data_IF_873683955629
#
_entry.id   IF_873683955629
#
_cell.length_a   1.000
_cell.length_b   1.000
_cell.length_c   1.000
_cell.angle_alpha   90.00
_cell.angle_beta   90.00
_cell.angle_gamma   90.00
#
_symmetry.space_group_name_H-M   'P 1'
#
loop_
_entity.id
_entity.type
_entity.pdbx_description
1 polymer ?
#
# COMPACT_ATOMS: atom_id res chain seq x y z
N UNK A 1 10.43 37.56 25.42
CA UNK A 1 11.39 37.12 25.21
C UNK A 1 11.52 35.23 25.57
N UNK A 2 11.32 34.53 24.88
CA UNK A 2 11.55 32.99 24.55
C UNK A 2 13.66 32.95 24.48
N UNK A 3 14.22 32.05 24.96
CA UNK A 3 15.63 32.43 24.36
C UNK A 3 15.91 31.37 22.78
N UNK A 4 16.68 31.52 22.31
CA UNK A 4 16.93 30.60 21.16
C UNK A 4 17.20 29.26 21.29
N UNK A 5 15.81 28.40 20.84
CA UNK A 5 15.96 26.77 20.93
C UNK A 5 16.82 26.41 19.97
N UNK A 6 17.94 25.86 20.05
CA UNK A 6 19.17 25.22 19.43
C UNK A 6 19.01 23.91 19.16
N UNK A 7 17.60 23.79 19.24
CA UNK A 7 17.66 22.06 19.21
C UNK A 7 16.44 21.80 18.09
N UNK A 8 15.89 20.75 17.35
CA UNK A 8 15.31 20.43 16.45
C UNK A 8 13.96 20.06 17.08
N UNK A 9 13.01 20.71 16.82
CA UNK A 9 11.38 20.63 17.50
C UNK A 9 10.75 19.39 16.68
N UNK A 10 10.10 18.20 16.83
CA UNK A 10 9.33 17.34 16.74
C UNK A 10 8.04 17.88 16.56
N UNK A 11 7.09 18.27 15.62
CA UNK A 11 6.22 19.12 15.57
C UNK A 11 4.46 17.82 15.11
N UNK A 12 4.78 17.16 14.47
CA UNK A 12 4.08 15.71 14.03
C UNK A 12 4.74 14.34 13.78
N UNK A 13 4.23 13.66 14.50
CA UNK A 13 4.71 12.38 14.16
C UNK A 13 4.34 11.25 14.33
N UNK A 14 3.79 10.86 13.21
CA UNK A 14 2.85 9.69 12.80
C UNK A 14 2.83 8.25 12.21
N UNK A 15 2.73 6.82 12.25
CA UNK A 15 2.61 5.80 11.70
C UNK A 15 1.69 6.10 11.01
N UNK A 16 1.66 5.33 9.69
CA UNK A 16 0.88 4.89 8.21
C UNK A 16 -0.28 4.00 8.85
N UNK A 17 -1.45 3.74 8.21
CA UNK A 17 -2.46 2.82 9.20
C UNK A 17 -1.69 1.73 9.02
N UNK A 18 -0.93 1.54 7.65
CA UNK A 18 -0.81 -0.05 7.52
C UNK A 18 0.87 -0.47 8.25
N UNK A 19 1.38 0.97 9.07
CA UNK A 19 2.61 0.74 9.80
C UNK A 19 4.14 0.63 8.84
N UNK A 20 3.69 0.65 7.49
CA UNK A 20 4.46 0.43 6.51
C UNK A 20 5.68 1.93 6.22
N UNK A 21 4.90 3.03 6.69
CA UNK A 21 5.41 4.28 6.68
C UNK A 21 5.54 5.04 7.84
N UNK A 22 6.31 6.16 8.08
CA UNK A 22 6.42 7.18 9.37
C UNK A 22 6.36 8.39 8.18
N UNK A 23 5.57 9.60 8.77
CA UNK A 23 5.99 10.80 8.83
C UNK A 23 5.63 11.43 10.31
N UNK A 24 7.42 12.52 9.76
CA UNK A 24 7.86 13.31 10.76
C UNK A 24 8.01 14.64 10.23
N UNK A 25 7.68 15.62 10.93
CA UNK A 25 7.74 17.24 10.45
C UNK A 25 8.66 17.66 11.43
N UNK A 26 9.61 18.12 11.20
CA UNK A 26 10.69 18.60 12.41
C UNK A 26 10.87 20.06 11.88
N UNK A 27 11.41 20.70 12.95
CA UNK A 27 11.62 22.06 12.81
C UNK A 27 12.57 22.36 13.47
N UNK A 28 13.81 23.28 13.06
CA UNK A 28 14.39 24.12 13.58
C UNK A 28 14.52 25.68 13.62
N UNK A 29 16.04 26.39 14.05
CA UNK A 29 15.78 27.64 13.99
C UNK A 29 15.92 28.11 12.71
N UNK A 30 15.86 27.35 11.61
CA UNK A 30 15.97 28.10 10.30
C UNK A 30 14.88 27.35 9.27
N UNK A 31 14.40 26.11 9.21
CA UNK A 31 13.46 25.42 8.47
C UNK A 31 12.56 24.94 8.92
N UNK A 32 11.51 24.38 8.43
CA UNK A 32 10.68 23.43 8.35
C UNK A 32 10.66 22.28 7.55
N UNK A 33 10.96 21.20 7.93
CA UNK A 33 10.94 19.94 6.50
C UNK A 33 9.77 18.71 7.27
N UNK A 34 9.35 18.23 6.33
CA UNK A 34 8.74 16.76 6.73
C UNK A 34 9.42 15.70 6.00
N UNK A 35 9.56 14.62 6.52
CA UNK A 35 10.16 13.41 6.08
C UNK A 35 9.43 12.06 5.90
N UNK A 36 9.11 11.79 5.16
CA UNK A 36 8.34 10.56 4.76
C UNK A 36 9.52 9.35 4.89
N UNK A 37 9.19 8.23 6.09
CA UNK A 37 10.00 7.36 6.77
C UNK A 37 9.94 5.61 5.85
N UNK A 38 10.39 5.12 5.57
CA UNK A 38 10.12 3.58 6.04
C UNK A 38 10.09 3.29 7.02
N UNK A 39 9.25 1.56 7.06
CA UNK A 39 9.48 0.51 8.04
C UNK A 39 10.35 1.04 9.12
N UNK A 40 11.79 0.70 7.95
CA UNK A 40 13.05 0.82 9.44
C UNK A 40 13.29 2.41 9.80
N UNK A 41 12.43 3.27 9.61
CA UNK A 41 13.33 4.76 10.08
C UNK A 41 14.12 5.40 8.80
N UNK A 42 14.50 4.42 8.01
CA UNK A 42 14.95 5.50 6.86
C UNK A 42 13.89 6.45 6.10
N UNK A 43 14.49 7.47 6.01
CA UNK A 43 14.10 8.96 5.01
C UNK A 43 14.07 8.36 3.33
N UNK A 44 12.64 8.03 3.08
CA UNK A 44 12.60 7.83 1.46
C UNK A 44 12.21 9.53 0.91
N UNK A 45 11.57 10.39 1.35
CA UNK A 45 11.20 11.70 1.08
C UNK A 45 11.48 12.83 1.84
N UNK A 46 12.45 13.65 1.73
CA UNK A 46 12.19 15.11 2.82
C UNK A 46 10.88 15.95 1.33
N UNK A 47 10.71 16.51 2.41
CA UNK A 47 9.80 17.61 1.39
C UNK A 47 10.03 19.07 2.27
N UNK A 48 10.53 19.91 1.94
CA UNK A 48 10.51 21.52 2.35
C UNK A 48 9.43 22.04 2.60
N UNK A 49 9.01 22.69 3.85
CA UNK A 49 7.47 23.21 3.72
C UNK A 49 7.85 24.74 4.25
N UNK A 50 9.30 25.14 4.99
CA UNK A 50 9.06 26.56 5.15
C UNK A 50 10.66 26.97 5.12
N UNK A 51 10.90 27.85 4.93
CA UNK A 51 12.25 28.89 5.79
C UNK A 51 11.73 29.69 7.14
N UNK A 52 12.82 30.01 7.77
CA UNK A 52 12.14 30.85 9.04
C UNK A 52 13.11 32.17 9.14
N UNK A 53 14.16 31.86 8.19
CA UNK A 53 15.07 33.21 8.50
C UNK A 53 15.30 33.51 6.73
N UNK A 54 15.87 34.43 6.15
CA UNK A 54 16.61 35.16 4.81
C UNK A 54 17.08 33.70 4.36
N UNK A 55 15.63 33.43 3.04
CA UNK A 55 16.23 32.77 1.71
C UNK A 55 17.14 33.18 1.53
N UNK A 56 18.72 32.10 0.81
CA UNK A 56 19.86 32.25 0.23
C UNK A 56 19.30 32.65 -1.31
N UNK A 57 19.98 33.74 -2.31
CA UNK A 57 20.09 33.88 -3.34
C UNK A 57 20.33 32.72 -4.45
N UNK A 58 20.91 31.57 -3.47
CA UNK A 58 21.22 30.28 -4.26
C UNK A 58 21.54 29.14 -3.85
N UNK A 59 21.12 27.75 -4.25
CA UNK A 59 21.47 26.69 -3.08
C UNK A 59 22.56 26.49 -2.70
N UNK A 60 22.77 26.51 -1.30
CA UNK A 60 23.53 26.48 -0.28
C UNK A 60 23.88 24.68 0.03
N UNK A 61 24.67 24.16 -0.73
CA UNK A 61 24.85 22.84 -1.17
C UNK A 61 26.03 22.40 0.42
N UNK A 62 25.99 23.10 0.90
CA UNK A 62 27.21 22.99 2.66
C UNK A 62 26.66 21.99 3.45
N UNK A 63 25.03 22.97 3.54
CA UNK A 63 24.12 22.50 4.44
C UNK A 63 23.59 20.86 4.43
N UNK A 64 23.85 20.15 3.57
CA UNK A 64 23.31 18.61 3.47
C UNK A 64 24.24 17.89 4.43
N UNK A 65 25.21 18.37 4.67
CA UNK A 65 26.81 17.39 5.01
C UNK A 65 26.20 17.58 7.32
N UNK A 66 25.50 18.62 7.51
CA UNK A 66 25.16 18.50 8.34
C UNK A 66 24.15 18.23 9.41
N UNK A 67 23.03 17.37 8.41
CA UNK A 67 21.82 16.78 8.99
C UNK A 67 20.68 17.03 9.23
N UNK A 68 20.69 18.76 8.54
CA UNK A 68 19.85 19.55 8.73
C UNK A 68 19.26 20.11 7.48
N UNK A 69 17.82 20.38 7.69
CA UNK A 69 17.12 20.72 6.32
C UNK A 69 17.56 22.08 5.73
N UNK A 70 17.84 21.90 4.32
CA UNK A 70 18.43 22.91 3.84
C UNK A 70 17.64 24.16 3.67
N UNK A 71 17.85 25.85 3.06
CA UNK A 71 16.73 26.96 3.28
C UNK A 71 16.49 26.35 1.77
N UNK A 72 14.97 27.12 1.38
CA UNK A 72 14.72 27.17 0.35
C UNK A 72 15.05 28.43 -0.36
N UNK A 73 16.20 28.57 -1.77
CA UNK A 73 16.16 29.74 -2.24
C UNK A 73 15.44 30.64 -2.45
N UNK A 74 15.81 32.06 -2.65
CA UNK A 74 14.48 32.98 -2.73
C UNK A 74 13.83 32.78 -3.92
N UNK A 75 14.32 32.67 -5.14
CA UNK A 75 13.55 32.36 -6.22
C UNK A 75 12.39 31.30 -6.19
N UNK A 76 11.98 30.01 -4.99
CA UNK A 76 11.75 29.34 -4.94
C UNK A 76 10.72 29.13 -3.85
N UNK A 77 10.58 30.32 -2.85
CA UNK A 77 9.55 30.18 -2.04
C UNK A 77 9.00 31.49 -1.92
N UNK A 78 7.40 31.42 -1.22
CA UNK A 78 6.13 32.74 -1.13
C UNK A 78 6.68 33.88 -0.22
N UNK A 79 8.13 33.02 0.64
CA UNK A 79 8.72 34.00 2.08
C UNK A 79 10.20 34.24 1.84
N UNK A 80 10.20 35.09 1.01
CA UNK A 80 11.79 35.12 0.88
C UNK A 80 12.34 35.55 2.51
N UNK A 81 12.17 36.24 2.87
CA UNK A 81 11.94 36.86 4.45
C UNK A 81 12.16 35.96 6.07
N UNK A 82 11.62 35.30 5.13
CA UNK A 82 11.16 33.52 6.26
C UNK A 82 9.71 33.88 6.76
N UNK A 83 9.20 32.71 7.13
CA UNK A 83 8.03 32.95 8.19
C UNK A 83 7.98 32.37 9.41
N UNK A 84 6.88 33.00 10.38
CA UNK A 84 6.94 31.99 11.66
C UNK A 84 6.51 30.49 11.48
N UNK A 85 7.21 30.09 12.62
CA UNK A 85 7.18 28.64 12.72
C UNK A 85 5.40 28.27 12.97
N UNK A 86 5.16 26.97 12.41
CA UNK A 86 4.33 26.29 11.97
C UNK A 86 3.28 25.97 13.68
N UNK A 87 2.36 25.69 13.72
CA UNK A 87 1.64 25.59 15.40
C UNK A 87 1.42 24.00 15.54
N UNK A 88 2.13 23.41 15.99
CA UNK A 88 1.98 22.04 16.27
C UNK A 88 0.34 21.32 16.39
N UNK A 89 -0.44 22.04 17.23
CA UNK A 89 -1.62 21.75 17.35
C UNK A 89 -2.90 22.16 16.53
N UNK A 90 -2.24 22.64 14.96
CA UNK A 90 -2.93 22.96 13.81
C UNK A 90 -2.79 21.94 13.01
N UNK A 91 -1.29 21.35 12.90
CA UNK A 91 -0.80 20.25 12.08
C UNK A 91 -1.21 19.09 12.06
N UNK A 92 -1.57 18.78 10.96
CA UNK A 92 -2.48 16.92 10.73
C UNK A 92 -1.80 16.77 9.74
N UNK A 93 -1.46 14.74 9.26
CA UNK A 93 -2.05 14.28 8.66
C UNK A 93 -2.98 13.38 7.99
N UNK A 94 -2.64 13.53 6.38
CA UNK A 94 -3.80 12.61 5.84
C UNK A 94 -3.34 11.80 5.23
N UNK A 95 -3.46 10.18 5.78
CA UNK A 95 -3.09 9.28 4.58
C UNK A 95 -3.87 9.59 3.71
N UNK A 96 -3.61 8.51 2.40
CA UNK A 96 -4.23 8.14 1.46
C UNK A 96 -4.74 6.77 1.57
N UNK A 97 -5.79 6.51 1.23
CA UNK A 97 -6.23 4.58 1.45
C UNK A 97 -5.30 3.86 1.08
N UNK A 98 -4.60 4.21 0.49
CA UNK A 98 -3.28 3.10 0.12
C UNK A 98 -2.16 3.11 1.18
N UNK A 99 -2.04 3.95 1.83
CA UNK A 99 -1.26 4.10 2.99
C UNK A 99 0.34 4.26 2.86
N UNK A 100 0.50 4.81 1.49
CA UNK A 100 1.87 5.37 1.16
C UNK A 100 2.24 6.23 0.71
N UNK A 101 1.11 6.96 0.63
CA UNK A 101 1.26 8.71 0.21
C UNK A 101 0.23 9.15 1.77
N UNK A 102 0.92 10.85 1.70
CA UNK A 102 0.44 11.58 2.53
C UNK A 102 0.45 13.29 2.47
N UNK A 103 -0.33 13.58 2.84
CA UNK A 103 -0.74 15.13 3.01
C UNK A 103 -0.68 15.81 4.58
N UNK A 104 0.16 16.51 4.55
CA UNK A 104 -0.20 17.24 5.47
C UNK A 104 -0.87 18.45 5.42
N UNK A 105 -2.01 18.84 6.55
CA UNK A 105 -2.99 20.02 6.28
C UNK A 105 -2.53 20.90 7.44
N UNK A 106 -3.04 21.99 7.85
CA UNK A 106 -3.02 23.18 8.83
C UNK A 106 -4.54 23.74 8.51
N UNK A 107 -4.87 24.99 9.26
CA UNK A 107 -5.91 25.84 9.64
C UNK A 107 -6.28 26.60 8.00
N UNK A 108 -5.14 26.78 7.41
CA UNK A 108 -5.07 27.51 6.08
C UNK A 108 -5.44 26.07 4.43
N UNK A 109 -5.42 25.11 5.21
CA UNK A 109 -5.97 24.16 4.23
C UNK A 109 -4.45 23.00 3.78
N UNK A 110 -4.68 23.05 2.68
CA UNK A 110 -3.40 22.14 2.64
C UNK A 110 -2.27 22.56 2.60
N UNK A 111 -1.52 22.22 3.03
CA UNK A 111 0.41 22.74 3.21
C UNK A 111 1.10 21.77 2.61
N UNK A 112 0.84 20.25 2.52
CA UNK A 112 1.77 19.70 1.41
C UNK A 112 1.33 17.97 0.97
N UNK A 113 1.93 17.55 0.02
CA UNK A 113 1.53 16.46 -0.54
C UNK A 113 2.74 15.35 -0.27
N UNK A 114 3.02 14.41 0.17
CA UNK A 114 4.11 12.78 -0.33
C UNK A 114 3.39 12.41 -1.43
N UNK A 115 3.23 12.09 -2.50
CA UNK A 115 2.78 11.24 -2.80
C UNK A 115 2.92 9.56 -2.73
N UNK A 116 2.84 8.71 -3.07
CA UNK A 116 3.18 7.31 -2.31
C UNK A 116 4.70 7.06 -3.64
N UNK A 117 4.32 7.49 -4.85
CA UNK A 117 5.30 7.30 -5.79
C UNK A 117 6.51 8.39 -5.71
N UNK A 118 6.79 9.22 -4.57
CA UNK A 118 7.84 9.85 -4.44
C UNK A 118 9.06 9.29 -4.52
N UNK A 119 9.91 9.64 -5.04
CA UNK A 119 11.27 9.46 -4.60
C UNK A 119 12.52 10.21 -4.73
N UNK A 120 12.88 11.17 -3.95
CA UNK A 120 13.71 12.12 -3.80
C UNK A 120 14.86 12.24 -4.44
N UNK A 121 15.78 10.59 -4.26
CA UNK A 121 17.05 10.90 -5.22
C UNK A 121 16.79 10.72 -6.72
N UNK A 122 15.40 10.27 -7.26
CA UNK A 122 15.01 10.48 -8.55
C UNK A 122 14.50 12.10 -8.75
N UNK A 123 15.19 12.45 -7.99
CA UNK A 123 14.32 14.13 -8.57
C UNK A 123 12.62 14.20 -8.55
N UNK A 124 12.39 13.41 -8.00
CA UNK A 124 10.42 13.63 -7.02
C UNK A 124 10.17 13.90 -6.27
N UNK A 125 10.73 14.66 -5.67
CA UNK A 125 9.86 15.22 -3.97
C UNK A 125 8.69 15.82 -4.21
N UNK A 126 7.95 16.09 -2.84
CA UNK A 126 6.54 16.23 -2.84
C UNK A 126 6.14 17.82 -3.04
N UNK A 127 5.15 17.84 -2.40
CA UNK A 127 5.08 19.27 -3.34
C UNK A 127 4.14 20.58 -1.89
N UNK A 128 5.06 21.17 -1.80
CA UNK A 128 4.47 22.34 -0.69
C UNK A 128 3.94 23.32 -0.80
N UNK A 129 3.15 24.08 0.01
CA UNK A 129 2.07 25.31 -0.26
C UNK A 129 3.04 26.29 -0.57
N UNK A 130 3.85 26.64 0.17
CA UNK A 130 5.42 27.48 0.24
C UNK A 130 6.39 27.83 -0.85
N UNK A 131 6.30 26.29 -1.69
CA UNK A 131 7.42 26.30 -2.60
C UNK A 131 6.36 27.23 -3.87
N UNK A 132 7.62 27.93 -5.10
CA UNK A 132 7.36 28.23 -6.07
C UNK A 132 8.26 27.35 -7.21
N UNK A 133 7.58 27.16 -8.07
CA UNK A 133 7.90 26.28 -9.26
C UNK A 133 8.57 25.06 -8.68
N UNK A 134 9.64 24.44 -8.80
CA UNK A 134 10.23 22.89 -9.06
C UNK A 134 11.76 23.42 -8.58
N UNK A 135 11.85 22.67 -7.27
CA UNK A 135 13.40 22.81 -6.77
C UNK A 135 13.47 21.08 -6.29
N UNK A 136 14.66 20.95 -6.23
CA UNK A 136 15.11 19.99 -5.73
C UNK A 136 14.25 19.27 -4.20
N UNK A 137 14.06 20.18 -3.53
CA UNK A 137 13.35 20.59 -2.08
C UNK A 137 12.00 20.16 -1.78
N UNK A 138 11.09 20.77 -3.14
CA UNK A 138 9.76 20.47 -2.94
C UNK A 138 9.23 20.99 -4.53
N UNK A 139 8.11 20.71 -5.00
CA UNK A 139 7.38 21.34 -5.92
C UNK A 139 6.15 22.44 -5.50
N UNK A 140 6.26 23.23 -6.24
CA UNK A 140 4.94 24.09 -6.45
C UNK A 140 3.49 23.15 -6.13
N UNK A 141 2.84 23.26 -4.82
CA UNK A 141 1.81 22.83 -4.67
C UNK A 141 0.92 23.65 -5.36
N UNK A 142 0.36 24.68 -5.60
CA UNK A 142 -0.75 25.31 -6.27
C UNK A 142 -0.94 25.14 -7.75
N UNK A 143 -0.19 24.91 -8.25
CA UNK A 143 -0.37 24.14 -9.98
C UNK A 143 -1.04 22.83 -10.22
N UNK A 144 -0.80 22.11 -8.58
CA UNK A 144 -1.32 20.89 -8.45
C UNK A 144 -2.86 20.32 -8.21
N UNK A 145 -2.81 21.68 -7.02
CA UNK A 145 -3.93 21.80 -5.42
C UNK A 145 -5.25 21.45 -6.08
N UNK A 146 -6.15 22.42 -7.33
CA UNK A 146 -7.31 21.09 -7.54
C UNK A 146 -7.30 20.04 -8.06
N UNK A 147 -6.50 19.44 -8.58
CA UNK A 147 -6.37 17.59 -8.80
C UNK A 147 -5.89 16.93 -7.23
N UNK A 148 -5.34 17.48 -6.24
CA UNK A 148 -4.41 16.59 -5.06
C UNK A 148 -5.84 16.66 -3.94
N UNK A 149 -6.80 17.70 -3.72
CA UNK A 149 -7.67 17.93 -3.16
C UNK A 149 -8.59 17.34 -2.95
N UNK A 150 -9.64 16.50 -3.89
CA UNK A 150 -10.26 15.49 -4.23
C UNK A 150 -9.53 14.28 -3.50
N UNK A 151 -8.16 14.03 -3.60
CA UNK A 151 -7.59 12.93 -3.10
C UNK A 151 -7.42 12.78 -1.55
N UNK A 152 -7.01 14.03 -0.66
CA UNK A 152 -7.04 14.64 0.22
C UNK A 152 -8.69 14.45 1.03
N UNK A 153 -9.47 15.06 0.20
CA UNK A 153 -11.04 14.81 0.60
C UNK A 153 -11.49 13.50 0.88
N UNK A 154 -11.20 12.41 -0.28
CA UNK A 154 -11.38 11.23 -0.14
C UNK A 154 -11.01 10.71 0.82
N UNK A 155 -9.64 10.69 0.96
CA UNK A 155 -8.90 9.58 1.99
C UNK A 155 -9.67 9.98 3.36
N UNK A 156 -9.61 11.55 4.15
CA UNK A 156 -10.64 12.15 5.45
C UNK A 156 -11.61 10.81 5.47
N UNK A 157 -12.54 10.94 4.35
CA UNK A 157 -14.20 10.32 4.28
C UNK A 157 -13.66 9.16 4.94
N UNK A 158 -12.61 7.85 3.37
CA UNK A 158 -12.24 7.01 3.91
C UNK A 158 -11.81 6.56 5.30
N UNK A 159 -11.22 7.05 6.08
CA UNK A 159 -10.79 6.93 7.71
C UNK A 159 -11.82 7.74 8.44
N UNK A 160 -12.31 8.20 8.40
CA UNK A 160 -13.37 7.88 8.94
C UNK A 160 -14.79 7.05 8.62
N UNK A 161 -14.91 6.85 7.40
CA UNK A 161 -15.90 5.56 7.41
C UNK A 161 -15.23 4.59 8.32
N UNK A 162 -13.87 4.36 8.24
CA UNK A 162 -13.06 3.02 8.64
C UNK A 162 -12.96 2.92 10.08
N UNK A 163 -12.95 3.90 10.91
CA UNK A 163 -13.29 4.67 12.18
C UNK A 163 -14.28 4.33 12.79
N UNK A 164 -15.81 4.44 12.11
CA UNK A 164 -17.10 4.26 12.45
C UNK A 164 -17.67 2.59 12.56
N UNK A 165 -17.96 2.89 13.88
CA UNK A 165 -18.97 1.51 14.68
C UNK A 165 -19.17 0.67 13.09
N UNK A 166 -19.15 -0.46 12.63
CA UNK A 166 -19.40 -1.30 11.49
C UNK A 166 -18.97 -1.44 10.30
N UNK A 167 -17.96 -0.56 9.93
CA UNK A 167 -17.34 -0.57 8.97
C UNK A 167 -16.69 -1.97 8.71
N UNK A 168 -15.88 -2.53 9.77
CA UNK A 168 -15.60 -3.78 8.93
C UNK A 168 -16.51 -5.09 8.93
N UNK A 169 -17.90 -4.84 9.76
CA UNK A 169 -19.25 -5.28 9.51
C UNK A 169 -19.35 -5.44 7.84
N UNK A 170 -19.81 -3.95 7.45
CA UNK A 170 -20.04 -3.60 5.88
C UNK A 170 -18.91 -4.63 5.29
N UNK A 171 -17.56 -4.72 5.60
CA UNK A 171 -16.96 -5.11 4.50
C UNK A 171 -17.10 -6.74 4.11
N UNK A 172 -16.75 -7.03 5.67
CA UNK A 172 -17.03 -8.33 5.48
C UNK A 172 -18.94 -9.30 5.13
N UNK A 173 -20.02 -8.44 5.48
CA UNK A 173 -21.19 -8.85 4.63
C UNK A 173 -20.94 -9.19 3.18
N UNK A 174 -20.26 -7.55 2.68
CA UNK A 174 -20.19 -7.70 1.16
C UNK A 174 -19.76 -8.91 0.42
N UNK A 175 -18.36 -9.32 1.17
CA UNK A 175 -17.51 -10.10 0.03
C UNK A 175 -17.96 -11.67 0.58
N UNK A 176 -18.59 -12.11 1.95
CA UNK A 176 -19.28 -13.34 2.52
C UNK A 176 -20.31 -13.36 1.63
N UNK A 177 -21.65 -12.83 1.10
CA UNK A 177 -22.88 -12.90 0.96
C UNK A 177 -22.49 -12.62 -0.92
N UNK A 178 -21.50 -12.40 -1.07
CA UNK A 178 -20.87 -12.51 -2.77
C UNK A 178 -19.95 -14.35 -2.74
N UNK A 179 -19.53 -14.57 -1.73
CA UNK A 179 -19.03 -15.65 -1.69
C UNK A 179 -20.48 -16.97 -1.65
N UNK A 180 -20.96 -17.01 -1.24
CA UNK A 180 -22.60 -17.44 -0.40
C UNK A 180 -23.26 -17.52 -1.68
N UNK A 181 -23.25 -16.64 -3.02
CA UNK A 181 -23.87 -17.00 -4.25
C UNK A 181 -22.82 -17.47 -5.62
N UNK A 182 -21.62 -17.76 -5.28
CA UNK A 182 -20.67 -17.96 -6.15
C UNK A 182 -19.80 -18.89 -6.02
N UNK A 183 -19.46 -19.36 -4.50
CA UNK A 183 -18.70 -20.43 -4.09
C UNK A 183 -19.23 -21.33 -3.51
N UNK A 184 -20.36 -21.14 -3.11
CA UNK A 184 -21.22 -22.05 -1.93
C UNK A 184 -21.17 -22.13 -0.98
N UNK A 185 -21.60 -23.18 0.08
CA UNK A 185 -21.76 -23.05 1.59
C UNK A 185 -20.63 -23.00 2.63
N UNK A 186 -21.01 -22.19 3.46
CA UNK A 186 -19.91 -21.49 4.22
C UNK A 186 -18.99 -22.61 5.09
N UNK A 187 -17.54 -22.93 5.12
CA UNK A 187 -16.87 -23.84 6.23
C UNK A 187 -16.67 -22.85 7.53
N UNK A 188 -15.14 -22.99 7.48
CA UNK A 188 -14.43 -22.19 8.64
C UNK A 188 -14.34 -20.73 8.42
N UNK A 189 -14.10 -19.79 9.42
CA UNK A 189 -14.07 -18.63 9.28
C UNK A 189 -13.05 -18.42 10.62
N UNK A 190 -11.41 -17.50 9.92
CA UNK A 190 -10.09 -17.41 10.65
C UNK A 190 -10.25 -15.91 10.80
N UNK A 191 -9.50 -15.85 11.98
CA UNK A 191 -8.66 -14.50 11.89
C UNK A 191 -7.24 -14.85 11.26
N UNK A 192 -6.56 -14.18 10.78
CA UNK A 192 -5.41 -13.96 9.88
C UNK A 192 -4.85 -12.14 10.19
N UNK A 193 -5.58 -11.56 10.48
CA UNK A 193 -4.48 -10.32 11.07
C UNK A 193 -3.92 -10.46 12.60
N UNK A 194 -2.73 -9.51 12.50
CA UNK A 194 -2.47 -9.47 13.37
C UNK A 194 -3.22 -7.62 14.71
N UNK A 195 -4.13 -7.93 14.40
CA UNK A 195 -4.83 -6.84 15.09
C UNK A 195 -4.87 -5.54 14.54
N UNK A 196 -4.26 -5.13 13.61
CA UNK A 196 -3.65 -3.34 12.96
C UNK A 196 -3.91 -3.70 11.32
N UNK A 197 -4.43 -2.94 10.85
CA UNK A 197 -4.66 -2.52 9.48
C UNK A 197 -4.04 -3.30 8.13
N UNK A 198 -4.10 -4.17 7.30
CA UNK A 198 -5.69 -4.38 6.79
C UNK A 198 -5.82 -5.57 7.73
N UNK A 199 -7.33 -4.97 7.90
CA UNK A 199 -7.96 -6.43 8.64
C UNK A 199 -8.35 -7.47 7.64
N UNK A 200 -7.88 -8.97 7.72
CA UNK A 200 -7.64 -10.02 7.09
C UNK A 200 -8.49 -11.26 7.68
N UNK A 201 -9.15 -11.65 7.32
CA UNK A 201 -10.01 -12.68 7.29
C UNK A 201 -9.95 -14.08 6.35
N UNK A 202 -9.98 -15.04 6.15
CA UNK A 202 -10.72 -16.08 5.81
C UNK A 202 -11.55 -16.87 5.44
N UNK A 203 -12.30 -17.07 5.17
CA UNK A 203 -13.54 -17.88 4.44
C UNK A 203 -13.04 -18.97 4.29
N UNK A 204 -13.37 -20.35 4.43
CA UNK A 204 -14.05 -21.42 4.05
C UNK A 204 -15.06 -21.99 3.19
N UNK A 205 -14.81 -22.49 1.71
CA UNK A 205 -16.06 -23.25 1.29
C UNK A 205 -15.63 -24.56 0.73
N UNK A 206 -16.19 -25.76 1.81
CA UNK A 206 -15.73 -26.76 1.71
C UNK A 206 -15.92 -27.50 0.16
N UNK A 207 -14.90 -28.49 -0.20
CA UNK A 207 -15.47 -29.33 -0.92
C UNK A 207 -17.12 -30.21 -1.15
N UNK A 208 -17.42 -29.96 -2.75
CA UNK A 208 -18.46 -30.56 -3.06
C UNK A 208 -18.65 -31.85 -3.60
N UNK A 209 -19.68 -32.42 -4.07
CA UNK A 209 -19.47 -33.79 -4.78
C UNK A 209 -18.88 -33.13 -6.21
N UNK A 210 -19.34 -31.65 -6.22
CA UNK A 210 -19.48 -31.84 -8.13
C UNK A 210 -17.98 -30.65 -7.99
N UNK A 211 -17.45 -30.47 -7.08
CA UNK A 211 -15.83 -29.62 -6.49
C UNK A 211 -15.44 -30.28 -5.79
N UNK A 212 -14.60 -31.34 -5.63
CA UNK A 212 -13.68 -32.00 -5.31
C UNK A 212 -12.77 -31.34 -4.33
N UNK A 213 -12.72 -29.99 -3.88
CA UNK A 213 -11.59 -29.16 -3.61
C UNK A 213 -12.09 -28.32 -2.63
N UNK A 214 -11.82 -28.12 -1.41
CA UNK A 214 -11.84 -26.73 -0.69
C UNK A 214 -11.74 -25.36 -1.20
N UNK A 215 -12.33 -24.37 -1.32
CA UNK A 215 -12.10 -22.81 -1.74
C UNK A 215 -11.71 -22.05 -0.24
N UNK A 216 -10.35 -21.73 -0.19
CA UNK A 216 -9.91 -20.91 0.74
C UNK A 216 -9.91 -19.19 -0.03
N UNK A 217 -10.47 -18.29 0.44
CA UNK A 217 -10.56 -16.73 0.21
C UNK A 217 -10.41 -16.08 1.41
N UNK A 218 -9.67 -14.79 1.11
CA UNK A 218 -9.33 -13.84 1.54
C UNK A 218 -10.64 -12.87 2.01
N UNK A 219 -10.95 -12.65 2.93
CA UNK A 219 -12.24 -11.17 3.37
C UNK A 219 -11.56 -10.23 3.91
N UNK A 220 -11.58 -9.10 3.34
CA UNK A 220 -11.01 -7.96 3.97
C UNK A 220 -9.99 -7.36 2.73
N UNK A 221 -9.23 -7.82 1.86
CA UNK A 221 -8.41 -6.88 1.41
C UNK A 221 -9.13 -6.28 0.81
N UNK A 222 -10.32 -6.15 -0.01
CA UNK A 222 -10.73 -5.32 -1.11
C UNK A 222 -10.94 -3.92 -0.52
N UNK A 223 -11.47 -4.49 1.04
CA UNK A 223 -11.72 -2.73 2.10
C UNK A 223 -10.70 -1.59 1.70
N UNK A 224 -9.73 -1.69 1.11
CA UNK A 224 -8.70 -0.57 1.07
C UNK A 224 -7.96 -0.91 -0.55
N UNK A 225 -7.72 -0.18 -0.89
CA UNK A 225 -6.93 0.21 -2.54
C UNK A 225 -5.41 -0.30 -2.24
N UNK A 226 -4.86 -0.77 -2.77
CA UNK A 226 -3.54 -1.13 -3.44
C UNK A 226 -2.66 -0.44 -3.46
N UNK A 227 -1.31 -0.08 -2.81
CA UNK A 227 -0.24 0.86 -3.21
C UNK A 227 0.22 0.80 -4.06
N UNK A 228 0.92 2.13 -4.55
CA UNK A 228 1.76 2.38 -5.60
C UNK A 228 1.13 1.90 -7.25
N UNK A 229 -0.21 1.69 -6.92
CA UNK A 229 -0.92 2.07 -8.42
C UNK A 229 -0.66 2.96 -9.46
N UNK A 230 -1.01 3.81 -8.82
CA UNK A 230 -0.84 5.87 -9.29
C UNK A 230 0.75 6.12 -9.52
N UNK A 231 2.04 5.17 -9.67
CA UNK A 231 2.86 5.03 -9.99
C UNK A 231 3.00 4.69 -11.58
N UNK A 232 2.09 3.89 -11.85
CA UNK A 232 2.11 2.76 -13.23
C UNK A 232 0.75 3.59 -14.03
N UNK A 233 -0.36 3.84 -13.39
CA UNK A 233 -1.15 4.00 -14.51
C UNK A 233 -2.19 5.39 -13.94
N UNK A 234 -3.16 6.27 -15.00
CA UNK A 234 -3.09 7.62 -14.38
C UNK A 234 -5.15 6.76 -13.43
N UNK A 235 -5.50 5.96 -14.11
CA UNK A 235 -6.69 5.24 -13.46
C UNK A 235 -6.18 3.92 -13.25
N UNK A 236 -6.40 4.23 -11.77
CA UNK A 236 -6.08 2.58 -11.12
C UNK A 236 -7.69 1.80 -10.50
N UNK A 237 -8.53 2.52 -11.03
CA UNK A 237 -9.42 1.64 -10.08
C UNK A 237 -10.04 0.33 -10.52
N UNK A 238 -9.15 0.09 -11.51
CA UNK A 238 -9.55 -1.32 -12.17
C UNK A 238 -8.72 -2.47 -11.28
N UNK A 239 -7.65 -2.01 -10.65
CA UNK A 239 -6.74 -2.99 -10.08
C UNK A 239 -6.65 -2.56 -8.49
N UNK A 240 -7.29 -1.46 -8.14
CA UNK A 240 -7.16 -0.96 -7.09
C UNK A 240 -7.44 -1.97 -5.81
N UNK A 241 -8.24 -3.18 -6.27
CA UNK A 241 -9.00 -3.67 -5.03
C UNK A 241 -9.15 -5.69 -5.68
N UNK A 242 -8.63 -6.08 -4.64
CA UNK A 242 -8.36 -7.50 -4.93
C UNK A 242 -8.63 -8.27 -3.76
N UNK A 243 -9.32 -9.51 -4.04
CA UNK A 243 -9.28 -10.55 -3.10
C UNK A 243 -8.12 -11.74 -3.60
N UNK A 244 -8.00 -12.61 -2.85
CA UNK A 244 -6.80 -13.81 -3.01
C UNK A 244 -7.98 -15.03 -2.68
N UNK A 245 -7.61 -16.39 -3.55
CA UNK A 245 -8.02 -17.36 -3.68
C UNK A 245 -7.13 -18.78 -3.74
N UNK A 246 -7.35 -19.52 -2.83
CA UNK A 246 -6.70 -21.11 -3.21
C UNK A 246 -7.38 -22.11 -3.21
N UNK A 247 -7.52 -23.14 -4.17
CA UNK A 247 -7.79 -24.17 -4.32
C UNK A 247 -6.76 -25.19 -3.03
N UNK A 248 -7.68 -26.54 -2.50
CA UNK A 248 -6.47 -27.26 -1.66
C UNK A 248 -7.60 -28.43 -1.38
N UNK A 249 -6.90 -29.77 -1.39
CA UNK A 249 -7.32 -31.23 -1.17
C UNK A 249 -6.61 -31.24 0.02
N UNK A 250 -5.71 -30.35 1.00
CA UNK A 250 -5.28 -30.59 1.67
C UNK A 250 -6.33 -30.21 3.38
N UNK A 251 -6.13 -30.40 4.44
CA UNK A 251 -6.87 -29.87 5.23
C UNK A 251 -6.84 -28.33 5.63
N UNK A 252 -7.96 -27.94 5.64
CA UNK A 252 -8.15 -26.31 4.92
C UNK A 252 -7.18 -25.33 6.08
N UNK A 253 -7.13 -26.04 7.60
CA UNK A 253 -6.42 -24.97 8.26
C UNK A 253 -4.65 -24.95 8.42
N UNK A 254 -4.36 -25.87 7.32
CA UNK A 254 -3.36 -25.66 6.98
C UNK A 254 -2.91 -25.09 5.92
N UNK A 255 -3.52 -25.00 4.95
CA UNK A 255 -3.55 -23.97 3.68
C UNK A 255 -4.10 -22.86 3.63
N UNK A 256 -4.24 -22.39 5.09
CA UNK A 256 -4.61 -21.06 5.54
C UNK A 256 -4.12 -19.98 5.83
N UNK A 257 -2.47 -20.81 6.52
CA UNK A 257 -1.76 -20.16 7.21
C UNK A 257 -0.77 -19.48 6.17
N UNK A 258 -1.23 -19.49 4.91
CA UNK A 258 -0.23 -18.68 3.45
C UNK A 258 -0.56 -17.58 3.67
N UNK A 259 -2.11 -17.04 3.89
CA UNK A 259 -2.80 -16.06 3.79
C UNK A 259 -2.49 -14.82 5.17
N UNK A 260 -1.94 -15.48 6.15
CA UNK A 260 -1.27 -14.41 7.11
C UNK A 260 0.08 -13.51 7.17
N UNK A 261 0.45 -13.74 5.81
CA UNK A 261 1.60 -13.34 5.14
C UNK A 261 1.09 -12.60 4.13
N UNK A 262 0.92 -13.20 3.05
CA UNK A 262 0.72 -12.91 1.61
C UNK A 262 -0.49 -11.72 1.57
N UNK A 263 -1.94 -11.94 2.37
CA UNK A 263 -3.24 -11.01 2.37
C UNK A 263 -2.62 -9.88 3.10
N UNK A 264 -1.61 -9.38 3.98
CA UNK A 264 -0.99 -8.04 4.24
C UNK A 264 0.38 -7.56 3.44
N UNK A 265 0.60 -8.76 2.56
CA UNK A 265 2.05 -7.98 2.04
C UNK A 265 2.04 -7.12 1.04
N UNK A 266 1.03 -6.88 0.28
CA UNK A 266 1.04 -5.24 -0.58
C UNK A 266 1.41 -4.31 0.51
N UNK A 267 0.57 -3.72 1.62
CA UNK A 267 0.34 -2.68 1.88
C UNK A 267 1.72 -2.58 2.84
N UNK A 268 2.39 -3.89 3.96
CA UNK A 268 3.69 -3.99 4.61
C UNK A 268 4.51 -3.48 3.67
N UNK A 269 4.94 -4.16 1.97
CA UNK A 269 5.78 -3.97 1.49
C UNK A 269 5.47 -2.68 0.30
N UNK A 270 4.46 -1.65 0.85
CA UNK A 270 4.36 -0.86 -0.45
C UNK A 270 4.26 -1.40 -1.72
N UNK A 271 3.38 -2.55 -2.16
CA UNK A 271 3.24 -2.87 -3.38
C UNK A 271 2.00 -3.29 -4.07
N UNK A 272 2.02 -3.39 -5.02
CA UNK A 272 0.52 -4.00 -5.66
C UNK A 272 0.14 -5.83 -6.25
N UNK A 273 -0.95 -6.53 -5.74
CA UNK A 273 -0.51 -7.46 -6.44
C UNK A 273 -1.81 -7.46 -7.67
N UNK A 274 -1.06 -8.23 -9.20
CA UNK A 274 -2.15 -8.27 -9.92
C UNK A 274 -1.95 -9.50 -11.03
N UNK A 275 -2.81 -10.11 -12.09
CA UNK A 275 -2.49 -11.02 -12.47
C UNK A 275 -0.96 -11.09 -13.05
N UNK A 276 -0.98 -12.56 -13.19
CA UNK A 276 1.07 -12.70 -13.43
C UNK A 276 1.98 -12.67 -12.19
N UNK A 277 1.55 -12.00 -11.29
CA UNK A 277 2.89 -11.63 -10.56
C UNK A 277 3.04 -12.29 -9.41
N UNK A 278 4.85 -12.86 -9.08
CA UNK A 278 4.99 -13.67 -8.38
C UNK A 278 5.51 -13.37 -6.97
N UNK A 279 5.35 -13.98 -5.94
CA UNK A 279 5.30 -13.68 -4.48
C UNK A 279 6.32 -14.57 -3.98
N UNK A 280 7.68 -14.34 -3.61
CA UNK A 280 8.46 -15.12 -3.26
C UNK A 280 7.90 -15.57 -1.68
N UNK A 281 7.76 -16.81 -1.51
CA UNK A 281 7.87 -17.74 -0.24
C UNK A 281 8.53 -17.89 0.42
N UNK A 282 8.60 -17.18 1.81
CA UNK A 282 10.00 -17.22 2.66
C UNK A 282 9.74 -18.52 3.40
N UNK A 283 11.05 -19.61 3.53
CA UNK A 283 11.35 -20.58 4.42
C UNK A 283 10.87 -20.33 5.90
N UNK A 284 9.84 -21.39 6.44
CA UNK A 284 9.46 -20.67 7.57
C UNK A 284 8.81 -22.35 8.21
N UNK A 285 9.65 -22.88 9.68
CA UNK A 285 9.01 -24.00 10.02
C UNK A 285 7.50 -23.91 9.64
N UNK A 286 6.78 -23.43 10.18
CA UNK A 286 5.32 -23.01 10.01
C UNK A 286 4.79 -23.94 8.78
N UNK A 287 4.97 -23.11 7.64
CA UNK A 287 3.77 -23.39 6.30
C UNK A 287 4.90 -24.36 5.62
N UNK A 288 6.34 -25.44 6.31
CA UNK A 288 6.74 -25.86 5.71
C UNK A 288 6.15 -27.32 5.03
N UNK A 289 5.25 -27.73 6.31
CA UNK A 289 4.32 -29.00 5.22
C UNK A 289 3.49 -28.67 4.32
N UNK A 290 3.54 -27.51 4.59
CA UNK A 290 2.30 -26.80 3.30
C UNK A 290 2.89 -26.72 2.10
N UNK A 291 3.75 -25.92 2.31
CA UNK A 291 4.37 -25.41 1.04
C UNK A 291 5.64 -26.68 0.36
N UNK A 292 5.72 -27.41 0.86
CA UNK A 292 6.35 -28.66 0.14
C UNK A 292 7.91 -28.01 -0.19
N UNK A 293 8.15 -28.21 -1.70
CA UNK A 293 8.94 -27.97 -2.67
C UNK A 293 8.63 -26.05 -3.22
N UNK A 294 7.37 -25.60 -3.18
CA UNK A 294 7.37 -24.65 -3.25
C UNK A 294 8.29 -23.37 -3.25
N UNK A 295 8.77 -21.95 -3.91
CA UNK A 295 9.42 -21.03 -3.50
C UNK A 295 8.83 -20.03 -3.46
N UNK A 296 7.97 -19.57 -4.25
CA UNK A 296 6.90 -18.56 -4.41
C UNK A 296 5.10 -18.87 -4.95
N UNK A 297 4.74 -17.76 -4.57
CA UNK A 297 3.37 -17.76 -5.18
C UNK A 297 3.03 -17.32 -6.97
N UNK A 298 2.47 -17.87 -7.30
CA UNK A 298 2.04 -16.97 -8.73
C UNK A 298 0.32 -16.86 -8.75
N UNK A 299 -0.06 -15.27 -8.98
CA UNK A 299 -1.27 -14.75 -8.27
C UNK A 299 -2.00 -15.08 -10.31
N UNK A 300 -2.99 -15.79 -10.07
CA UNK A 300 -3.78 -15.55 -11.80
C UNK A 300 -5.18 -14.94 -11.46
N UNK A 301 -5.56 -14.07 -12.08
CA UNK A 301 -7.24 -14.36 -12.68
C UNK A 301 -8.21 -14.98 -12.83
N UNK A 302 -7.29 -16.09 -13.63
CA UNK A 302 -7.96 -17.42 -14.27
C UNK A 302 -6.84 -18.75 -14.10
N UNK A 303 -7.30 -18.88 -13.32
CA UNK A 303 -6.36 -20.36 -13.01
C UNK A 303 -6.96 -21.85 -14.09
N UNK A 304 -7.88 -21.58 -15.14
CA UNK A 304 -7.99 -22.49 -15.81
C UNK A 304 -7.31 -23.24 -16.70
N UNK A 305 -6.30 -22.25 -17.50
CA UNK A 305 -5.26 -22.67 -18.03
C UNK A 305 -4.60 -23.84 -17.37
N UNK A 306 -4.20 -24.04 -16.10
CA UNK A 306 -3.82 -25.23 -15.72
C UNK A 306 -4.49 -26.20 -15.04
N UNK A 307 -3.64 -27.01 -14.82
CA UNK A 307 -5.00 -28.54 -14.68
C UNK A 307 -5.37 -28.32 -13.34
N UNK A 308 -6.30 -29.02 -13.15
CA UNK A 308 -7.71 -28.70 -12.36
C UNK A 308 -8.84 -29.54 -12.63
N UNK A 309 -9.03 -30.61 -12.10
CA UNK A 309 -10.44 -31.73 -12.15
C UNK A 309 -11.56 -30.93 -12.57
N UNK A 310 -12.10 -29.78 -11.87
CA UNK A 310 -13.57 -29.31 -11.65
C UNK A 310 -13.03 -28.22 -11.66
N UNK A 311 -13.57 -27.05 -12.68
CA UNK A 311 -13.20 -25.59 -12.84
C UNK A 311 -13.57 -25.00 -11.66
N UNK A 312 -12.80 -23.71 -11.18
CA UNK A 312 -12.79 -23.27 -10.33
C UNK A 312 -14.50 -21.96 -10.03
N UNK A 313 -15.19 -21.84 -9.40
CA UNK A 313 -16.45 -20.79 -9.19
C UNK A 313 -15.99 -19.66 -10.10
N UNK A 314 -17.23 -19.04 -10.56
CA UNK A 314 -16.64 -17.43 -11.40
C UNK A 314 -16.62 -16.60 -9.99
N UNK A 315 -16.12 -16.18 -9.83
CA UNK A 315 -16.12 -14.75 -8.63
C UNK A 315 -16.21 -13.73 -8.75
N UNK A 316 -16.38 -13.36 -10.47
CA UNK A 316 -16.32 -12.04 -10.83
C UNK A 316 -17.78 -11.37 -10.47
N UNK A 317 -17.36 -9.82 -10.41
CA UNK A 317 -18.71 -8.91 -10.33
C UNK A 317 -18.85 -8.36 -8.50
N UNK A 318 -18.23 -8.83 -8.06
CA UNK A 318 -17.57 -8.39 -6.65
C UNK A 318 -16.92 -6.80 -6.83
N UNK A 319 -18.05 -5.49 -6.50
CA UNK A 319 -17.31 -3.88 -6.06
C UNK A 319 -17.50 -3.80 -4.77
N UNK A 320 -16.62 -2.52 -4.65
CA UNK A 320 -16.40 -1.97 -3.30
C UNK A 320 -16.40 -0.48 -3.33
N UNK A 321 -16.94 -0.01 -3.15
CA UNK A 321 -16.97 1.64 -2.74
C UNK A 321 -17.04 2.15 -4.20
N UNK A 322 -17.05 1.27 -5.02
CA UNK A 322 -17.09 1.79 -7.13
C UNK A 322 -16.54 1.26 -7.84
N UNK A 323 -15.10 0.69 -6.96
CA UNK A 323 -14.02 0.09 -7.38
C UNK A 323 -14.77 -1.61 -7.74
N UNK A 324 -14.64 -2.39 -8.90
CA UNK A 324 -14.31 -3.75 -9.19
C UNK A 324 -13.01 -4.00 -8.28
N UNK A 325 -13.80 -5.85 -7.57
CA UNK A 325 -12.90 -6.21 -6.93
C UNK A 325 -12.38 -7.58 -7.94
N UNK A 326 -10.95 -7.41 -7.94
CA UNK A 326 -9.99 -8.81 -8.46
C UNK A 326 -10.11 -9.68 -7.43
N UNK A 327 -10.53 -11.12 -8.24
CA UNK A 327 -9.77 -11.91 -7.26
C UNK A 327 -9.09 -13.17 -7.97
N UNK A 328 -7.32 -12.69 -7.13
CA UNK A 328 -6.17 -13.58 -7.64
C UNK A 328 -5.82 -14.92 -6.66
N UNK A 329 -6.02 -16.08 -8.14
CA UNK A 329 -5.78 -17.39 -7.50
C UNK A 329 -4.28 -17.30 -7.35
N UNK A 330 -3.87 -18.23 -6.00
CA UNK A 330 -2.43 -18.45 -5.67
C UNK A 330 -2.23 -19.74 -5.98
N UNK A 331 -1.16 -19.96 -6.94
CA UNK A 331 -0.64 -21.58 -7.44
C UNK A 331 0.87 -21.19 -7.13
N UNK A 332 1.00 -22.41 -6.08
CA UNK A 332 2.38 -22.32 -5.71
C UNK A 332 3.35 -22.63 -6.74
N UNK A 333 4.20 -22.05 -6.77
CA UNK A 333 5.47 -22.39 -7.76
C UNK A 333 7.25 -22.66 -7.04
N UNK A 334 7.65 -23.39 -7.76
CA UNK A 334 9.06 -23.57 -7.08
C UNK A 334 10.23 -22.49 -7.52
N UNK A 335 10.99 -22.63 -6.72
CA UNK A 335 12.26 -21.83 -6.82
C UNK A 335 12.48 -21.49 -8.39
N UNK A 336 12.87 -22.59 -9.11
CA UNK A 336 13.42 -22.23 -10.38
C UNK A 336 12.37 -21.51 -11.18
N UNK A 337 11.30 -21.98 -10.84
CA UNK A 337 9.98 -21.45 -11.41
C UNK A 337 9.52 -20.02 -11.11
N UNK A 338 10.21 -19.60 -10.28
CA UNK A 338 10.04 -18.46 -9.65
C UNK A 338 11.60 -17.06 -10.37
N UNK A 339 12.44 -18.11 -10.26
CA UNK A 339 13.41 -17.33 -11.20
C UNK A 339 13.31 -17.47 -12.90
N UNK A 340 12.54 -18.71 -13.59
CA UNK A 340 12.48 -18.55 -14.60
C UNK A 340 11.34 -17.21 -14.68
N UNK A 341 10.46 -17.10 -14.21
CA UNK A 341 9.43 -15.82 -14.21
C UNK A 341 10.54 -14.34 -14.10
N UNK A 342 11.42 -14.15 -13.12
CA UNK A 342 11.92 -13.13 -13.61
C UNK A 342 12.83 -12.76 -14.57
N UNK A 343 13.20 -13.76 -15.44
CA UNK A 343 13.63 -13.65 -16.93
C UNK A 343 12.90 -13.46 -17.99
N UNK A 344 11.12 -13.94 -17.89
CA UNK A 344 10.29 -14.06 -18.82
C UNK A 344 9.36 -13.31 -17.98
N UNK A 345 8.29 -12.93 -19.19
CA UNK A 345 6.66 -12.12 -19.12
C UNK A 345 6.58 -14.05 -18.19
N UNK A 346 4.89 -13.25 -17.52
CA UNK A 346 4.45 -14.50 -16.50
C UNK A 346 3.50 -15.35 -17.78
N UNK A 347 3.27 -14.91 -18.83
CA UNK A 347 2.68 -15.62 -19.68
C UNK A 347 3.06 -16.92 -20.41
N UNK A 348 4.91 -16.63 -20.36
CA UNK A 348 5.55 -17.58 -20.78
C UNK A 348 5.81 -18.57 -19.57
N UNK A 349 5.73 -18.15 -18.24
CA UNK A 349 5.76 -19.19 -16.97
C UNK A 349 4.47 -19.71 -17.07
N UNK A 350 3.39 -19.13 -17.48
CA UNK A 350 2.19 -20.20 -17.19
C UNK A 350 2.00 -21.35 -18.62
N UNK A 351 2.56 -20.88 -19.89
CA UNK A 351 2.88 -22.14 -20.98
C UNK A 351 3.82 -22.99 -20.41
N UNK A 352 4.57 -22.45 -19.88
CA UNK A 352 5.41 -23.41 -19.18
C UNK A 352 5.19 -24.49 -18.02
N UNK A 353 4.39 -23.99 -17.13
CA UNK A 353 3.22 -24.75 -16.01
C UNK A 353 2.26 -25.58 -16.39
N UNK A 354 2.01 -24.72 -17.81
CA UNK A 354 1.01 -25.77 -18.55
C UNK A 354 1.42 -27.16 -18.79
N UNK A 355 2.36 -27.24 -19.75
CA UNK A 355 3.26 -27.98 -20.17
C UNK A 355 3.81 -29.35 -19.57
N UNK A 356 4.47 -28.82 -18.03
CA UNK A 356 4.58 -29.70 -17.09
C UNK A 356 3.18 -30.20 -16.55
N UNK A 357 2.06 -29.58 -16.57
CA UNK A 357 0.91 -30.46 -15.96
C UNK A 357 0.73 -29.94 -14.54
N UNK A 358 1.01 -28.80 -14.59
CA UNK A 358 0.97 -27.78 -13.39
C UNK A 358 -0.52 -27.77 -12.63
N UNK A 359 -1.00 -28.32 -11.44
CA UNK A 359 -1.98 -28.47 -11.06
C UNK A 359 -2.55 -26.54 -10.33
N UNK A 360 -3.20 -26.31 -10.60
CA UNK A 360 -3.74 -24.76 -9.58
C UNK A 360 -4.55 -24.96 -8.33
N UNK A 361 -4.60 -26.62 -8.03
CA UNK A 361 -4.93 -27.17 -6.77
C UNK A 361 -4.06 -27.74 -6.01
N UNK A 362 -3.58 -26.97 -4.36
CA UNK A 362 -2.86 -27.51 -3.46
C UNK A 362 -3.05 -28.65 -2.96
N UNK A 363 -2.40 -29.93 -3.32
CA UNK A 363 -2.61 -31.44 -2.77
C UNK A 363 -1.52 -31.55 -1.60
#
# INVERSE_FOLDING_TARGET
MGGPVTGIDVLLDEISPYQSRRVVVECDSHTTAAYLLDARGRIRVPVWLANHEMAPATDESGGLFEGRAPLMPEAHTKHPPGRPRFDPSCLRAVWFEEGDGVALVDEEGLLAVIPGWAEADSGLPGYAREAIGRSPYAWELDSVREQLWPRVVHAEAYWDWRRASGAWRSVQRTVLSHLDRHAGDPGHYWDVSDGHPPLLRVSERPATAERPYTILSTVGMCGQRMPTLDRYMADTSEYARVELALATTMPAHQAARIFRWIGAFPWRAVTWFGHGHTVKWLDNAEDRAMRGGAGAVLLLSDPTMLTGGAPPPDLAGLSFQGDPVHWLWMVPITRPEHLFAKEHDSATLVEKLVAEGRSWILA
#
